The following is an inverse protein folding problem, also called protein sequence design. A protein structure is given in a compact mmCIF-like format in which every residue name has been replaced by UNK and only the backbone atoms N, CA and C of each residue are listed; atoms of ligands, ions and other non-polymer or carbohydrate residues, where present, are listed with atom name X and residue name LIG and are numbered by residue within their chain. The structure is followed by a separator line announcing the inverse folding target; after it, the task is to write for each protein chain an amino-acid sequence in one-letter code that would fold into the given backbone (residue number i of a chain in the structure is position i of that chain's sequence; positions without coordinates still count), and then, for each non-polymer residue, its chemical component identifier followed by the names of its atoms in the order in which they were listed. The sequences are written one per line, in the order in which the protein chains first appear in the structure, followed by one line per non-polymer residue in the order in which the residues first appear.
data_IF_959197597458
#
_entry.id   IF_959197597458
#
_cell.length_a   1.000
_cell.length_b   1.000
_cell.length_c   1.000
_cell.angle_alpha   90.00
_cell.angle_beta   90.00
_cell.angle_gamma   90.00
#
_symmetry.space_group_name_H-M   'P 1'
#
loop_
_entity.id
_entity.type
_entity.pdbx_description
1 polymer ?
#
# COMPACT_ATOMS: atom_id res chain seq x y z
N UNK A 1 -44.20 -20.66 -63.05
CA UNK A 1 -42.81 -19.80 -62.34
C UNK A 1 -43.50 -19.14 -61.19
N UNK A 2 -42.80 -19.95 -60.13
CA UNK A 2 -43.26 -19.43 -58.68
C UNK A 2 -41.43 -18.65 -57.80
N UNK A 3 -42.08 -17.49 -57.87
CA UNK A 3 -40.65 -16.74 -56.17
C UNK A 3 -40.83 -16.76 -55.25
N UNK A 4 -40.05 -18.31 -55.21
CA UNK A 4 -39.69 -18.13 -53.53
C UNK A 4 -39.00 -16.98 -52.68
N UNK A 5 -39.75 -16.22 -51.94
CA UNK A 5 -38.94 -15.18 -50.76
C UNK A 5 -38.16 -15.46 -49.69
N UNK A 6 -37.08 -15.74 -49.82
CA UNK A 6 -36.03 -16.00 -48.81
C UNK A 6 -36.50 -14.85 -47.84
N UNK A 7 -36.73 -14.94 -46.32
CA UNK A 7 -36.93 -14.10 -44.93
C UNK A 7 -35.52 -14.34 -44.65
N UNK A 8 -34.82 -13.27 -45.04
CA UNK A 8 -33.88 -12.82 -43.93
C UNK A 8 -34.21 -13.08 -42.48
N UNK A 9 -34.00 -13.71 -41.39
CA UNK A 9 -33.94 -13.67 -40.13
C UNK A 9 -32.75 -12.91 -39.42
N UNK A 10 -32.96 -11.70 -39.11
CA UNK A 10 -32.21 -10.76 -38.51
C UNK A 10 -31.84 -11.42 -36.88
N UNK A 11 -30.12 -11.47 -36.94
CA UNK A 11 -29.70 -12.36 -35.59
C UNK A 11 -29.93 -11.13 -34.21
N UNK A 12 -30.11 -12.09 -33.48
CA UNK A 12 -30.44 -11.84 -31.81
C UNK A 12 -29.15 -10.80 -31.33
N UNK A 13 -29.21 -9.30 -31.11
CA UNK A 13 -28.03 -8.84 -30.93
C UNK A 13 -28.03 -9.49 -29.86
N UNK A 14 -27.19 -10.33 -28.65
CA UNK A 14 -26.92 -10.47 -27.55
C UNK A 14 -26.02 -10.19 -26.68
N UNK A 15 -26.44 -8.99 -26.10
CA UNK A 15 -25.64 -8.07 -25.25
C UNK A 15 -24.88 -8.52 -24.35
N UNK A 16 -23.75 -8.51 -24.15
CA UNK A 16 -22.69 -9.38 -23.25
C UNK A 16 -23.30 -9.43 -22.22
N UNK A 17 -24.11 -10.33 -21.69
CA UNK A 17 -24.24 -10.77 -19.83
C UNK A 17 -23.08 -10.09 -18.91
N UNK A 18 -23.29 -8.91 -18.66
CA UNK A 18 -22.20 -8.29 -17.26
C UNK A 18 -21.95 -9.31 -16.36
N UNK A 19 -21.14 -9.66 -16.38
CA UNK A 19 -20.93 -10.66 -15.31
C UNK A 19 -21.00 -9.92 -14.02
N UNK A 20 -21.84 -10.33 -12.59
CA UNK A 20 -22.37 -9.66 -11.74
C UNK A 20 -20.86 -9.76 -10.90
N UNK A 21 -20.08 -8.96 -10.58
CA UNK A 21 -18.98 -8.81 -9.59
C UNK A 21 -18.88 -8.90 -8.19
N UNK A 22 -18.65 -9.74 -8.04
CA UNK A 22 -18.38 -10.22 -6.17
C UNK A 22 -18.24 -8.76 -5.41
N UNK A 23 -18.88 -8.71 -4.78
CA UNK A 23 -18.46 -8.06 -3.54
C UNK A 23 -16.65 -7.39 -3.35
N UNK A 24 -16.13 -8.66 -3.27
CA UNK A 24 -14.62 -8.62 -2.66
C UNK A 24 -14.07 -7.64 -4.30
N UNK A 25 -14.08 -8.16 -5.29
CA UNK A 25 -13.84 -7.53 -6.53
C UNK A 25 -13.94 -6.25 -6.72
N UNK A 26 -15.54 -5.99 -6.37
CA UNK A 26 -16.09 -4.67 -6.28
C UNK A 26 -14.55 -4.01 -5.69
N UNK A 27 -15.03 -4.61 -4.51
CA UNK A 27 -13.58 -3.56 -3.13
C UNK A 27 -12.22 -3.33 -3.53
N UNK A 28 -11.38 -4.38 -4.18
CA UNK A 28 -10.37 -4.59 -4.65
C UNK A 28 -10.12 -3.49 -6.26
N UNK A 29 -10.99 -3.49 -6.91
CA UNK A 29 -11.09 -2.28 -8.01
C UNK A 29 -11.08 -0.92 -7.19
N UNK A 30 -11.50 -0.65 -6.53
CA UNK A 30 -12.14 0.47 -5.70
C UNK A 30 -10.49 1.08 -4.69
N UNK A 31 -10.17 0.18 -4.26
CA UNK A 31 -8.68 0.48 -3.55
C UNK A 31 -7.90 0.76 -4.85
N UNK A 32 -7.86 -0.13 -5.72
CA UNK A 32 -6.72 -0.09 -6.95
C UNK A 32 -6.92 1.31 -7.46
N UNK A 33 -7.72 2.05 -7.89
CA UNK A 33 -8.63 2.86 -8.56
C UNK A 33 -7.91 4.30 -7.22
N UNK A 34 -8.12 4.00 -5.80
CA UNK A 34 -8.34 5.04 -4.98
C UNK A 34 -6.80 5.17 -4.59
N UNK A 35 -5.86 3.82 -5.03
CA UNK A 35 -4.40 4.20 -5.23
C UNK A 35 -3.70 4.64 -6.28
N UNK A 36 -4.47 4.88 -7.03
CA UNK A 36 -4.03 5.52 -8.67
C UNK A 36 -3.95 6.67 -8.58
N UNK A 37 -5.34 7.25 -7.71
CA UNK A 37 -5.17 8.65 -7.77
C UNK A 37 -4.44 8.99 -6.27
N UNK A 38 -4.38 8.06 -5.55
CA UNK A 38 -3.24 8.64 -4.46
C UNK A 38 -1.70 9.00 -5.05
N UNK A 39 -1.46 8.23 -5.92
CA UNK A 39 0.03 8.67 -6.53
C UNK A 39 -0.21 9.55 -7.88
N UNK A 40 -0.90 9.86 -8.43
CA UNK A 40 -1.19 10.61 -9.44
C UNK A 40 -1.45 11.94 -9.01
N UNK A 41 -2.27 12.30 -7.93
CA UNK A 41 -3.16 13.60 -7.50
C UNK A 41 -2.59 13.95 -5.75
N UNK A 42 -2.43 12.94 -5.54
CA UNK A 42 -2.16 12.83 -3.57
C UNK A 42 -3.23 12.76 -2.84
N UNK A 43 -3.03 12.80 -1.60
CA UNK A 43 -3.86 12.18 -0.51
C UNK A 43 -5.54 13.12 -0.99
N UNK A 44 -5.41 14.43 -1.10
CA UNK A 44 -6.74 15.04 -0.93
C UNK A 44 -7.75 14.70 -2.16
N UNK A 45 -7.11 14.29 -3.15
CA UNK A 45 -8.21 13.71 -4.18
C UNK A 45 -8.72 12.28 -3.50
N UNK A 46 -8.35 11.48 -3.11
CA UNK A 46 -8.79 10.09 -2.56
C UNK A 46 -9.90 10.66 -1.96
N UNK A 47 -11.08 10.90 -2.81
CA UNK A 47 -12.75 10.65 -1.72
C UNK A 47 -13.71 10.38 -2.57
N UNK A 48 -14.35 9.50 -2.48
CA UNK A 48 -15.67 9.02 -2.53
C UNK A 48 -15.66 9.50 -4.39
N UNK A 49 -16.17 10.32 -4.17
CA UNK A 49 -16.59 10.77 -5.95
C UNK A 49 -15.34 10.97 -6.89
N UNK A 50 -14.10 11.09 -6.44
CA UNK A 50 -13.31 11.05 -7.57
C UNK A 50 -12.71 9.95 -7.53
N UNK A 51 -13.16 8.62 -6.71
CA UNK A 51 -13.20 7.40 -7.07
C UNK A 51 -13.92 6.65 -7.71
N UNK A 52 -15.31 7.36 -7.63
CA UNK A 52 -16.68 6.91 -7.92
C UNK A 52 -16.10 7.19 -9.80
N UNK A 53 -15.92 8.03 -10.31
CA UNK A 53 -15.59 8.82 -11.26
C UNK A 53 -14.51 7.91 -12.43
N UNK A 54 -13.60 7.59 -11.42
CA UNK A 54 -12.63 6.70 -12.01
C UNK A 54 -13.29 5.07 -12.30
N UNK A 55 -14.20 4.87 -11.67
CA UNK A 55 -14.41 3.43 -11.68
C UNK A 55 -15.76 3.35 -12.47
N UNK A 56 -15.91 4.86 -13.08
CA UNK A 56 -17.48 4.83 -13.98
C UNK A 56 -18.67 4.28 -13.38
N UNK A 57 -18.72 4.27 -11.77
CA UNK A 57 -20.00 4.19 -10.93
C UNK A 57 -20.32 5.44 -10.34
N UNK A 58 -21.41 5.23 -9.31
CA UNK A 58 -21.96 6.58 -8.53
C UNK A 58 -21.12 6.27 -6.88
N UNK A 59 -21.82 7.78 -6.82
CA UNK A 59 -20.97 8.07 -5.40
C UNK A 59 -21.33 7.58 -4.66
N UNK A 60 -22.90 7.50 -4.63
CA UNK A 60 -23.94 6.31 -3.59
C UNK A 60 -23.70 4.81 -3.40
N UNK A 61 -23.14 4.49 -4.51
CA UNK A 61 -22.61 2.80 -4.46
C UNK A 61 -21.04 2.69 -3.60
N UNK A 62 -20.36 3.68 -3.98
CA UNK A 62 -18.94 3.59 -3.30
C UNK A 62 -19.41 4.19 -1.79
N UNK A 63 -20.68 4.73 -1.19
CA UNK A 63 -20.84 5.49 0.32
C UNK A 63 -21.38 3.74 0.53
N UNK A 64 -22.13 3.12 0.12
CA UNK A 64 -22.92 2.21 0.41
C UNK A 64 -22.14 0.99 0.88
N UNK A 65 -20.73 0.85 0.07
CA UNK A 65 -19.35 -0.23 0.04
C UNK A 65 -18.73 -0.21 1.43
N UNK A 66 -17.96 1.69 1.68
CA UNK A 66 -17.29 2.33 2.23
C UNK A 66 -17.83 2.95 3.50
N UNK A 67 -18.78 3.30 3.52
CA UNK A 67 -19.23 4.60 4.58
C UNK A 67 -19.00 5.98 4.14
N UNK A 68 -18.10 6.47 4.42
CA UNK A 68 -17.14 7.35 4.48
C UNK A 68 -15.96 7.82 3.50
N UNK A 69 -14.92 8.95 3.05
CA UNK A 69 -14.03 9.07 2.46
C UNK A 69 -12.80 8.44 3.41
N UNK A 70 -13.36 8.70 4.64
CA UNK A 70 -12.15 8.16 5.49
C UNK A 70 -11.88 6.75 5.67
N UNK A 71 -13.26 6.10 5.81
CA UNK A 71 -12.96 5.01 6.19
C UNK A 71 -12.64 4.13 4.27
N UNK A 72 -12.88 4.35 3.46
CA UNK A 72 -11.89 4.47 2.18
C UNK A 72 -10.47 4.55 2.34
N UNK A 73 -10.13 5.79 3.03
CA UNK A 73 -8.53 6.41 2.28
C UNK A 73 -7.58 5.29 3.92
N UNK A 74 -8.62 4.53 4.94
CA UNK A 74 -8.36 3.51 5.86
C UNK A 74 -8.37 2.29 5.24
N UNK A 75 -9.04 1.91 4.57
CA UNK A 75 -9.28 0.30 3.34
C UNK A 75 -7.83 0.41 2.65
N UNK A 76 -7.91 1.93 2.13
CA UNK A 76 -6.25 1.96 0.98
C UNK A 76 -5.10 1.69 2.20
N UNK A 77 -5.01 2.63 3.14
CA UNK A 77 -3.52 2.59 3.85
C UNK A 77 -3.89 0.37 4.55
N UNK A 78 -4.91 0.42 4.98
CA UNK A 78 -4.89 -1.29 5.11
C UNK A 78 -3.68 -2.41 4.66
N UNK A 79 -4.54 -1.99 3.16
CA UNK A 79 -4.00 -2.54 1.92
C UNK A 79 -2.31 -2.66 1.65
N UNK A 80 -2.17 -1.28 1.74
CA UNK A 80 -0.82 -0.85 1.43
C UNK A 80 0.16 -1.51 2.59
N UNK A 81 -0.47 -1.32 3.42
CA UNK A 81 0.55 -2.18 4.85
C UNK A 81 0.56 -3.99 4.78
N UNK A 82 -0.59 -4.40 4.21
CA UNK A 82 -0.51 -5.79 4.05
C UNK A 82 0.14 -5.88 2.57
N UNK A 83 0.15 -5.21 1.59
CA UNK A 83 1.32 -5.04 0.53
C UNK A 83 2.44 -5.38 0.90
N UNK A 84 2.78 -4.09 1.74
CA UNK A 84 4.58 -4.35 1.94
C UNK A 84 4.79 -5.34 3.59
N UNK A 85 3.80 -6.08 3.93
CA UNK A 85 4.15 -6.80 4.85
C UNK A 85 4.10 -8.07 4.24
N UNK A 86 3.79 -8.38 2.96
CA UNK A 86 3.96 -9.93 2.43
C UNK A 86 4.91 -9.32 1.48
N UNK A 87 5.19 -8.47 0.80
CA UNK A 87 6.44 -8.55 0.31
C UNK A 87 7.76 -8.39 1.18
N UNK A 88 7.81 -8.03 2.52
CA UNK A 88 8.55 -7.93 3.44
C UNK A 88 8.68 -9.80 3.86
N UNK A 89 7.91 -10.30 3.67
CA UNK A 89 7.55 -11.87 4.03
C UNK A 89 8.80 -12.63 2.84
N UNK A 90 8.72 -12.52 1.87
CA UNK A 90 8.99 -12.65 0.67
C UNK A 90 10.63 -12.56 0.43
N UNK A 91 11.06 -11.26 0.97
CA UNK A 91 11.99 -10.78 1.16
C UNK A 91 13.06 -11.47 1.89
N UNK A 92 12.29 -11.58 3.12
CA UNK A 92 12.87 -12.29 4.82
C UNK A 92 12.80 -13.06 4.25
N UNK A 93 12.03 -14.87 3.33
CA UNK A 93 13.03 -15.89 3.06
C UNK A 93 13.70 -15.94 2.19
N UNK A 94 14.31 -15.29 1.30
CA UNK A 94 15.48 -14.80 0.68
C UNK A 94 16.49 -14.26 1.55
N UNK A 95 16.65 -13.54 2.53
CA UNK A 95 17.61 -13.34 3.47
C UNK A 95 18.33 -14.38 3.98
N UNK A 96 17.68 -15.47 4.17
CA UNK A 96 17.82 -16.69 4.73
C UNK A 96 19.14 -17.18 3.52
N UNK A 97 19.21 -16.95 2.75
CA UNK A 97 19.96 -17.85 1.75
C UNK A 97 21.36 -16.90 0.83
N UNK A 98 21.23 -15.40 1.32
CA UNK A 98 22.22 -14.55 1.04
C UNK A 98 22.46 -13.10 2.05
N UNK A 99 23.48 -13.10 2.68
CA UNK A 99 23.99 -11.63 3.30
C UNK A 99 23.60 -10.46 2.57
N UNK A 100 23.37 -9.88 1.39
CA UNK A 100 23.46 -9.17 0.75
C UNK A 100 21.95 -8.67 0.88
N UNK A 101 20.89 -9.44 0.94
CA UNK A 101 19.58 -9.24 1.17
C UNK A 101 18.65 -8.72 2.22
N UNK A 102 19.71 -8.30 3.05
CA UNK A 102 19.28 -7.12 4.22
C UNK A 102 19.13 -5.75 3.61
N UNK A 103 20.04 -5.08 2.22
CA UNK A 103 19.60 -4.29 1.92
C UNK A 103 18.47 -4.24 1.06
N UNK A 104 17.80 -5.04 0.56
CA UNK A 104 16.87 -5.27 -0.42
C UNK A 104 15.70 -5.30 0.72
N UNK A 105 15.69 -5.39 1.90
CA UNK A 105 14.64 -5.15 3.02
C UNK A 105 14.26 -4.04 3.51
N UNK A 106 15.23 -3.01 3.07
CA UNK A 106 14.97 -1.74 3.44
C UNK A 106 15.11 -0.58 2.21
N UNK A 107 15.34 -1.16 1.05
CA UNK A 107 14.61 -0.53 0.00
C UNK A 107 13.60 -1.20 -0.15
N UNK A 108 13.18 -2.18 -0.17
CA UNK A 108 11.08 -2.57 0.16
C UNK A 108 10.52 -1.61 0.86
N UNK A 109 10.86 -1.51 2.00
CA UNK A 109 10.50 -0.18 3.14
C UNK A 109 10.43 0.99 2.39
N UNK A 110 11.79 1.53 2.16
CA UNK A 110 11.55 2.79 1.89
C UNK A 110 10.77 3.06 0.35
N UNK A 111 10.89 1.95 -0.75
CA UNK A 111 10.09 2.36 -1.96
C UNK A 111 8.34 2.03 -1.80
N UNK A 112 7.96 1.27 -0.54
CA UNK A 112 6.14 1.57 -0.04
C UNK A 112 5.64 2.71 0.40
N UNK A 113 6.72 3.30 0.91
CA UNK A 113 6.92 5.04 1.53
C UNK A 113 6.45 6.02 0.37
N UNK A 114 7.71 6.08 -0.60
CA UNK A 114 8.01 6.81 -1.29
C UNK A 114 7.53 6.43 -2.50
N UNK A 115 7.82 5.54 -3.39
CA UNK A 115 7.04 5.07 -4.80
C UNK A 115 5.49 4.53 -4.78
N UNK A 116 5.32 3.90 -3.93
CA UNK A 116 4.13 3.50 -3.37
C UNK A 116 3.25 4.34 -2.57
N UNK A 117 3.74 5.48 -2.10
CA UNK A 117 2.57 7.11 -1.74
C UNK A 117 1.91 6.71 -0.18
N UNK A 118 2.60 5.45 0.34
CA UNK A 118 2.24 5.28 1.57
C UNK A 118 2.68 5.95 2.41
N UNK A 119 3.69 6.96 2.62
CA UNK A 119 4.40 8.15 3.00
C UNK A 119 3.82 9.59 3.27
N UNK A 120 3.23 9.60 1.98
CA UNK A 120 1.87 10.85 1.59
C UNK A 120 0.72 10.42 2.42
N UNK A 121 0.28 9.37 2.43
CA UNK A 121 -1.38 8.81 2.60
C UNK A 121 -1.53 9.00 4.70
N UNK A 122 -0.10 8.67 4.86
CA UNK A 122 0.27 8.28 6.56
C UNK A 122 0.24 10.01 7.09
N UNK A 123 1.01 10.76 6.39
CA UNK A 123 1.06 12.10 6.25
C UNK A 123 0.19 12.92 6.40
N UNK A 124 -0.83 12.46 5.60
CA UNK A 124 -2.42 13.03 5.58
C UNK A 124 -3.04 12.62 6.50
N UNK A 125 -3.25 11.63 6.93
CA UNK A 125 -3.86 10.79 7.98
C UNK A 125 -3.81 11.82 9.03
N UNK A 126 -2.40 11.59 9.35
CA UNK A 126 -1.65 11.95 10.66
C UNK A 126 -2.23 13.65 10.85
N UNK A 127 -2.07 14.30 10.00
CA UNK A 127 -2.16 15.89 10.17
C UNK A 127 -4.00 16.13 10.04
N UNK A 128 -4.20 14.69 9.25
CA UNK A 128 -6.18 15.33 9.54
C UNK A 128 -6.66 15.06 11.18
N UNK A 129 -5.96 14.60 11.90
CA UNK A 129 -6.52 14.33 13.20
C UNK A 129 -7.03 13.07 12.91
N UNK A 130 -6.66 11.93 12.01
CA UNK A 130 -7.47 10.68 11.84
C UNK A 130 -6.72 9.45 12.60
N UNK A 131 -6.07 9.24 13.20
CA UNK A 131 -4.73 8.69 13.48
C UNK A 131 -5.77 6.95 14.38
N UNK A 132 -6.99 7.31 14.87
CA UNK A 132 -7.80 6.13 15.42
C UNK A 132 -7.92 5.25 14.23
N UNK A 133 -7.80 5.91 12.63
CA UNK A 133 -8.09 4.43 11.77
C UNK A 133 -6.96 3.54 11.68
N UNK A 134 -5.76 4.00 11.95
CA UNK A 134 -4.57 3.28 12.17
C UNK A 134 -4.57 1.95 13.03
N UNK A 135 -5.21 2.18 13.88
CA UNK A 135 -5.44 0.78 14.73
C UNK A 135 -5.76 -0.73 14.17
N UNK A 136 -6.35 -0.55 12.55
CA UNK A 136 -6.96 -1.32 12.32
C UNK A 136 -5.28 -2.17 11.72
N UNK A 137 -4.11 -1.51 11.34
CA UNK A 137 -3.23 -2.04 11.06
C UNK A 137 -2.12 -2.46 12.34
N UNK A 138 -2.34 -2.30 12.85
CA UNK A 138 -1.57 -3.17 14.24
C UNK A 138 -1.05 -4.46 14.43
N UNK A 139 -2.30 -5.50 14.04
CA UNK A 139 -2.39 -7.04 13.30
C UNK A 139 -1.55 -7.07 12.78
N UNK A 140 -1.42 -6.73 11.23
CA UNK A 140 -0.19 -6.80 10.92
C UNK A 140 1.06 -6.35 10.68
N UNK A 141 1.36 -5.28 11.26
CA UNK A 141 2.23 -4.78 12.06
C UNK A 141 3.23 -5.91 13.17
N UNK A 142 2.38 -6.56 13.57
CA UNK A 142 2.90 -7.35 15.08
C UNK A 142 2.76 -8.74 14.44
N UNK A 143 2.03 -9.09 13.34
CA UNK A 143 2.97 -10.38 12.85
C UNK A 143 3.84 -10.01 11.75
N UNK A 144 4.18 -9.01 11.07
CA UNK A 144 5.88 -8.47 10.47
C UNK A 144 6.50 -8.87 11.64
N UNK A 145 6.41 -8.26 12.59
CA UNK A 145 7.42 -8.15 13.98
C UNK A 145 7.69 -9.67 14.10
N UNK A 146 6.63 -10.51 14.42
CA UNK A 146 6.95 -11.83 15.17
C UNK A 146 7.63 -12.50 13.96
N UNK A 147 7.57 -12.10 12.41
CA UNK A 147 7.99 -12.45 10.89
C UNK A 147 9.68 -12.57 11.23
N UNK A 148 9.83 -11.22 11.44
CA UNK A 148 11.49 -10.57 11.90
C UNK A 148 11.89 -11.43 12.81
N UNK A 149 10.80 -11.74 14.07
CA UNK A 149 11.48 -12.14 15.25
C UNK A 149 12.05 -14.02 14.74
N UNK A 150 11.63 -14.59 14.40
CA UNK A 150 11.70 -15.57 14.08
C UNK A 150 12.66 -16.01 13.16
N UNK A 151 13.14 -14.78 12.67
CA UNK A 151 14.86 -15.32 11.42
C UNK A 151 16.33 -14.58 12.16
N UNK A 152 15.85 -13.85 13.58
CA UNK A 152 16.98 -13.33 14.23
C UNK A 152 17.01 -14.31 15.48
N UNK A 153 18.70 -14.36 15.75
CA UNK A 153 18.73 -15.04 16.92
C UNK A 153 18.02 -15.42 18.08
N UNK A 154 17.62 -16.04 18.96
CA UNK A 154 16.44 -16.18 19.96
C UNK A 154 17.16 -16.03 21.06
N UNK A 155 17.11 -14.79 21.73
CA UNK A 155 17.46 -14.26 23.10
C UNK A 155 16.03 -13.46 23.67
N UNK A 156 15.20 -14.31 24.17
CA UNK A 156 13.77 -14.08 24.39
C UNK A 156 13.14 -12.11 24.33
N UNK A 157 13.31 -11.53 25.36
CA UNK A 157 13.20 -10.45 25.60
C UNK A 157 13.49 -9.05 25.13
N UNK A 158 14.98 -9.78 25.56
CA UNK A 158 15.78 -8.11 24.24
C UNK A 158 15.86 -8.49 23.06
N UNK A 159 15.67 -9.51 22.25
CA UNK A 159 14.99 -9.68 20.76
C UNK A 159 13.65 -9.46 20.45
N UNK A 160 12.82 -8.92 21.09
CA UNK A 160 11.83 -8.62 21.04
C UNK A 160 11.99 -6.67 20.94
N UNK A 161 12.88 -6.59 21.60
CA UNK A 161 13.03 -5.09 22.11
C UNK A 161 13.81 -4.91 20.92
N UNK A 162 15.02 -4.89 20.26
CA UNK A 162 15.26 -5.20 19.24
C UNK A 162 14.48 -4.69 17.58
N UNK A 163 14.17 -5.72 17.67
CA UNK A 163 13.05 -6.03 16.67
C UNK A 163 12.42 -5.14 16.55
N UNK A 164 11.38 -4.42 17.35
CA UNK A 164 10.97 -3.28 17.47
C UNK A 164 11.09 -2.33 17.32
N UNK A 165 12.24 -2.05 17.94
CA UNK A 165 13.00 -0.53 17.79
C UNK A 165 13.64 -1.03 15.96
N UNK A 166 14.17 -1.67 15.99
CA UNK A 166 14.57 -1.56 14.11
C UNK A 166 13.03 -1.40 13.11
N UNK A 167 12.12 -1.75 13.96
CA UNK A 167 11.20 -1.73 13.22
C UNK A 167 10.46 -0.30 12.75
N UNK A 168 10.84 0.48 14.70
CA UNK A 168 10.27 1.73 14.56
C UNK A 168 11.29 2.58 13.61
N UNK A 169 12.63 2.59 13.78
CA UNK A 169 13.90 3.15 13.17
C UNK A 169 13.44 3.06 11.43
N UNK A 170 13.35 2.30 11.10
CA UNK A 170 13.11 1.63 9.68
C UNK A 170 11.84 2.54 9.04
N UNK A 171 10.71 2.30 9.73
CA UNK A 171 9.49 3.18 9.73
C UNK A 171 9.36 4.34 9.85
N UNK A 172 10.16 5.21 10.57
CA UNK A 172 10.03 6.37 10.73
C UNK A 172 11.10 7.47 9.66
N UNK A 173 11.93 6.64 9.50
CA UNK A 173 13.14 7.10 8.50
C UNK A 173 12.85 6.84 6.70
N UNK A 174 11.90 5.67 6.86
CA UNK A 174 11.18 5.72 5.47
C UNK A 174 9.96 6.77 5.04
N UNK A 175 9.34 6.85 6.52
CA UNK A 175 8.35 7.97 6.28
C UNK A 175 9.12 9.67 6.20
N UNK A 176 10.04 9.92 7.09
CA UNK A 176 10.27 11.04 6.98
C UNK A 176 11.17 11.26 5.54
N UNK A 177 11.62 10.32 4.97
CA UNK A 177 12.31 10.38 3.41
C UNK A 177 11.38 10.31 2.51
N UNK A 178 9.79 9.82 2.50
CA UNK A 178 9.33 9.90 1.54
C UNK A 178 8.24 11.73 1.83
N UNK A 179 8.51 12.49 2.94
CA UNK A 179 7.76 13.20 3.20
C UNK A 179 8.72 14.81 2.91
N UNK A 180 10.04 14.47 3.71
CA UNK A 180 10.42 16.13 3.32
C UNK A 180 12.26 15.17 3.01
N UNK A 181 12.52 14.52 2.58
CA UNK A 181 14.12 13.84 2.31
C UNK A 181 14.65 14.86 0.90
N UNK A 182 13.76 14.47 -0.08
CA UNK A 182 13.97 15.05 -1.40
C UNK A 182 14.89 16.63 -0.95
N UNK A 183 14.04 17.78 -0.31
CA UNK A 183 13.97 19.06 0.07
C UNK A 183 15.22 19.08 1.07
N UNK A 184 15.02 17.98 2.12
CA UNK A 184 16.47 17.99 2.80
C UNK A 184 17.86 18.04 2.52
N UNK A 185 17.92 16.99 1.56
CA UNK A 185 18.92 16.43 0.77
C UNK A 185 19.38 17.36 0.11
N UNK A 186 18.07 17.86 -0.28
CA UNK A 186 19.09 19.10 -1.63
C UNK A 186 19.82 20.45 -0.53
N UNK A 187 19.08 21.29 0.49
CA UNK A 187 19.43 21.87 1.43
C UNK A 187 21.02 21.82 1.99
N UNK A 188 21.47 20.10 2.50
CA UNK A 188 22.32 19.81 2.76
C UNK A 188 23.57 19.56 2.03
N UNK A 189 23.02 19.80 0.82
CA UNK A 189 24.32 19.39 -0.11
C UNK A 189 24.52 17.79 -0.48
N UNK A 190 23.29 16.90 -0.33
CA UNK A 190 23.55 15.33 -0.34
C UNK A 190 22.95 14.69 -1.19
N UNK A 191 23.87 13.33 -1.71
CA UNK A 191 22.76 12.59 -2.80
C UNK A 191 21.56 12.50 -2.69
N UNK A 192 20.86 12.09 -3.16
CA UNK A 192 19.08 11.41 -3.31
C UNK A 192 20.12 9.43 -2.42
N UNK A 193 18.39 9.37 -1.90
CA UNK A 193 18.25 8.40 -1.23
C UNK A 193 19.97 8.10 0.42
N UNK A 194 20.04 9.63 0.40
CA UNK A 194 20.96 9.73 1.67
C UNK A 194 20.29 8.91 2.79
N UNK A 195 18.63 9.18 3.00
CA UNK A 195 18.34 8.12 3.98
C UNK A 195 18.22 6.70 4.21
N UNK A 196 18.43 6.36 3.30
CA UNK A 196 18.13 4.95 3.08
C UNK A 196 19.49 4.26 3.10
N UNK A 197 20.75 5.16 2.60
CA UNK A 197 22.17 4.47 2.81
C UNK A 197 22.53 4.63 4.44
N UNK A 198 21.68 5.68 5.03
CA UNK A 198 22.10 5.38 6.70
C UNK A 198 21.03 4.84 7.02
N UNK A 199 19.68 4.28 7.07
CA UNK A 199 19.20 3.24 7.55
C UNK A 199 19.88 1.87 7.22
N UNK A 200 20.61 1.78 5.98
CA UNK A 200 21.26 0.58 5.71
C UNK A 200 22.24 0.35 6.70
N UNK A 201 23.35 1.16 6.84
CA UNK A 201 24.56 1.60 7.99
C UNK A 201 24.02 1.05 9.18
N UNK A 202 23.01 1.63 9.19
CA UNK A 202 22.27 1.67 11.22
C UNK A 202 21.58 0.58 11.62
N UNK A 203 21.13 -0.31 10.84
CA UNK A 203 20.52 -1.29 10.85
C UNK A 203 20.78 -2.45 11.52
N UNK A 204 22.09 -2.70 10.97
CA UNK A 204 22.68 -4.07 12.06
C UNK A 204 23.13 -3.38 13.03
N UNK A 205 22.81 -2.25 13.80
CA UNK A 205 23.31 -2.11 15.62
C UNK A 205 21.84 -2.17 15.82
N UNK A 206 21.04 -2.45 15.52
CA UNK A 206 19.57 -2.85 16.06
C UNK A 206 19.46 -5.03 15.90
N UNK A 207 20.01 -5.57 15.25
CA UNK A 207 19.86 -6.74 14.75
C UNK A 207 20.83 -7.47 15.22
#
# INVERSE_FOLDING_TARGET
MSTSKKRLTLGKNERPVRRRRSAAEAKAETIAAARKILLSQGPDAVTLKNVAAELGTTHTNLLHHFGTAGDLQTALMTTMVQDLSDALAEAIKRVREDEDSQRGLIETVFDAFDKGGAGRLAAWIALSNKLAHLGQMQKVILDLVKAIEEITPKNSVENHQRVTSAVIFVALMSFGDAVIGAPLETMLGRERQAARKIAAQLLPQFL
#
